data_IF_835601124829
#
_entry.id   IF_835601124829
#
_cell.length_a   1.000
_cell.length_b   1.000
_cell.length_c   1.000
_cell.angle_alpha   90.00
_cell.angle_beta   90.00
_cell.angle_gamma   90.00
#
_symmetry.space_group_name_H-M   'P 1'
#
loop_
_entity.id
_entity.type
_entity.pdbx_description
1 polymer ?
#
# COMPACT_ATOMS: atom_id res chain seq x y z
N UNK A 1 11.77 1.33 -6.16
CA UNK A 1 11.16 0.98 -4.93
C UNK A 1 10.82 2.16 -3.61
N UNK A 2 9.45 2.80 -3.53
CA UNK A 2 9.61 3.46 -2.78
C UNK A 2 9.37 2.97 -1.09
N UNK A 3 9.15 3.82 0.04
CA UNK A 3 8.94 3.56 1.53
C UNK A 3 7.87 4.39 2.00
N UNK A 4 6.58 3.62 2.59
CA UNK A 4 5.76 4.89 3.66
C UNK A 4 5.38 3.97 4.63
N UNK A 5 4.24 4.89 4.93
CA UNK A 5 3.17 4.48 5.82
C UNK A 5 1.90 3.94 5.59
N UNK A 6 1.65 2.69 6.15
CA UNK A 6 -0.03 2.29 5.94
C UNK A 6 -0.94 4.00 6.51
N UNK A 7 -2.04 4.28 5.70
CA UNK A 7 -2.53 5.39 6.71
C UNK A 7 -3.33 4.92 7.03
N UNK A 8 -4.26 3.92 6.85
CA UNK A 8 -5.21 3.10 6.51
C UNK A 8 -5.65 1.95 6.48
N UNK A 9 -6.06 0.74 6.23
CA UNK A 9 -6.43 -0.88 5.57
C UNK A 9 -7.48 -1.09 6.32
N UNK A 10 -8.56 -1.63 5.07
CA UNK A 10 -10.09 -2.21 5.75
C UNK A 10 -9.52 -3.39 5.08
N UNK A 11 -9.23 -4.66 6.18
CA UNK A 11 -9.41 -5.77 5.91
C UNK A 11 -10.41 -6.81 4.88
N UNK A 12 -12.04 -6.31 5.63
CA UNK A 12 -12.97 -6.72 4.55
C UNK A 12 -13.36 -6.35 3.21
N UNK A 13 -12.76 -4.95 3.31
CA UNK A 13 -13.11 -4.43 1.51
C UNK A 13 -11.73 -5.20 1.06
N UNK A 14 -10.76 -5.36 1.68
CA UNK A 14 -9.34 -5.47 0.72
C UNK A 14 -8.64 -3.91 -0.17
N UNK A 15 -8.78 -3.16 0.68
CA UNK A 15 -8.12 -1.99 0.62
C UNK A 15 -7.55 -0.95 1.37
N UNK A 16 -6.80 -0.33 0.76
CA UNK A 16 -6.39 1.34 1.93
C UNK A 16 -5.63 2.14 1.49
N UNK A 17 -5.06 2.83 2.01
CA UNK A 17 -3.62 3.87 1.18
C UNK A 17 -2.83 4.26 2.21
N UNK A 18 -1.51 3.95 1.15
CA UNK A 18 -0.28 4.46 1.65
C UNK A 18 -0.07 5.81 1.53
N UNK A 19 1.01 6.62 2.50
CA UNK A 19 1.71 7.98 2.54
C UNK A 19 2.85 7.53 2.17
N UNK A 20 3.31 7.92 0.89
CA UNK A 20 4.60 7.37 0.46
C UNK A 20 5.34 8.51 1.35
N UNK A 21 6.57 8.54 1.61
CA UNK A 21 8.11 9.78 2.30
C UNK A 21 8.15 10.13 1.71
N UNK A 22 8.31 10.10 -0.26
CA UNK A 22 8.45 10.99 -1.02
C UNK A 22 7.71 12.50 -0.93
N UNK A 23 6.43 12.47 -0.11
CA UNK A 23 5.71 13.04 -0.66
C UNK A 23 4.36 13.01 -1.10
N UNK A 24 3.55 13.69 -1.71
CA UNK A 24 2.73 14.01 -2.50
C UNK A 24 0.85 13.27 -2.00
N UNK A 25 0.60 13.40 -2.91
CA UNK A 25 -0.96 12.36 -3.03
C UNK A 25 -0.80 10.80 -2.30
N UNK A 26 -1.80 10.42 -1.40
CA UNK A 26 -1.51 9.16 -0.73
C UNK A 26 -1.94 7.83 -2.17
N UNK A 27 -1.44 6.67 -2.06
CA UNK A 27 -1.37 5.85 -2.97
C UNK A 27 -2.32 4.59 -2.61
N UNK A 28 -3.02 4.44 -3.99
CA UNK A 28 -4.13 3.80 -3.54
C UNK A 28 -3.15 2.32 -3.00
N UNK A 29 -3.91 1.10 -2.19
CA UNK A 29 -3.35 -0.15 -1.59
C UNK A 29 -4.32 -1.02 -2.15
N UNK A 30 -4.37 -1.99 -2.41
CA UNK A 30 -5.23 -3.19 -3.19
C UNK A 30 -4.26 -4.54 -2.69
N UNK A 31 -4.89 -5.39 -1.93
CA UNK A 31 -4.62 -6.48 -1.52
C UNK A 31 -3.53 -7.38 -2.17
N UNK A 32 -4.40 -7.23 -3.84
CA UNK A 32 -3.40 -8.28 -4.28
C UNK A 32 -2.05 -8.05 -4.76
N UNK A 33 -1.45 -6.65 -4.62
CA UNK A 33 -0.53 -6.27 -4.50
C UNK A 33 0.25 -6.08 -3.72
N UNK A 34 -0.05 -6.61 -2.12
CA UNK A 34 0.72 -7.03 -0.54
C UNK A 34 0.97 -8.53 -1.18
N UNK A 35 2.64 -8.12 -0.95
CA UNK A 35 3.55 -9.54 -1.07
C UNK A 35 3.74 -9.74 0.55
N UNK A 36 3.00 -11.03 1.19
CA UNK A 36 2.96 -11.41 2.08
C UNK A 36 2.87 -13.02 2.04
N UNK A 37 3.02 -13.74 2.98
CA UNK A 37 2.35 -15.16 3.18
C UNK A 37 1.25 -15.17 4.11
N UNK A 38 0.29 -15.91 3.09
CA UNK A 38 -1.15 -16.05 4.28
C UNK A 38 -1.96 -14.28 3.37
N UNK A 39 -2.53 -14.03 5.10
CA UNK A 39 -3.85 -13.13 4.15
C UNK A 39 -3.22 -12.19 4.79
N UNK A 40 -3.17 -11.21 3.18
CA UNK A 40 -2.98 -10.03 2.63
C UNK A 40 -3.47 -9.10 2.94
N UNK A 41 -3.07 -8.34 4.48
CA UNK A 41 -3.56 -7.31 5.05
C UNK A 41 -2.49 -6.56 5.60
N UNK A 42 -3.04 -4.80 5.86
CA UNK A 42 -1.57 -4.01 6.24
C UNK A 42 -2.14 -3.71 7.43
N UNK A 43 -1.43 -2.70 8.18
CA UNK A 43 -2.11 -2.29 9.75
C UNK A 43 -1.86 -0.83 9.32
N UNK A 44 -2.75 0.15 10.16
CA UNK A 44 -2.47 1.23 9.97
C UNK A 44 -1.10 2.00 10.82
N UNK A 45 -0.30 2.93 10.30
CA UNK A 45 0.88 3.29 11.02
C UNK A 45 2.32 2.33 10.34
N UNK A 46 1.50 0.63 9.89
CA UNK A 46 2.83 -0.21 9.24
C UNK A 46 3.74 0.55 8.51
N UNK A 47 5.49 0.03 8.74
CA UNK A 47 6.18 0.81 7.47
C UNK A 47 5.84 -0.09 6.36
N UNK A 48 6.41 0.31 5.21
CA UNK A 48 5.83 -0.67 3.99
C UNK A 48 7.19 -0.25 2.91
N UNK A 49 7.79 -1.03 2.26
CA UNK A 49 8.41 -0.68 0.92
C UNK A 49 7.20 -1.38 -0.28
N UNK A 50 7.37 -0.15 -2.07
CA UNK A 50 6.54 -0.70 -2.81
C UNK A 50 7.08 0.10 -4.09
N UNK A 51 6.11 -0.37 -5.17
CA UNK A 51 6.55 0.39 -6.03
C UNK A 51 5.62 1.41 -6.77
N UNK A 52 5.65 2.19 -6.88
CA UNK A 52 4.54 3.29 -7.95
C UNK A 52 4.20 3.22 -8.60
N UNK A 53 2.58 2.63 -9.15
CA UNK A 53 2.31 2.49 -10.21
C UNK A 53 0.96 3.45 -10.91
N UNK A 54 1.15 3.70 -12.21
CA UNK A 54 -0.51 4.22 -12.62
C UNK A 54 -1.18 3.44 -12.77
N UNK A 55 -2.54 2.74 -11.89
CA UNK A 55 -3.47 2.23 -12.60
C UNK A 55 -4.95 3.30 -12.91
N UNK A 56 -5.96 2.38 -13.75
CA UNK A 56 -6.74 3.19 -13.46
C UNK A 56 -7.79 4.03 -13.28
N UNK A 57 -6.93 3.93 -11.56
CA UNK A 57 -7.92 5.05 -10.51
C UNK A 57 -6.49 5.78 -9.99
N UNK A 58 -5.56 5.83 -10.72
CA UNK A 58 -4.65 6.64 -10.77
C UNK A 58 -3.44 6.20 -9.81
N UNK A 59 -2.73 6.98 -9.33
CA UNK A 59 -1.31 6.26 -8.25
C UNK A 59 -1.66 5.09 -7.91
N UNK A 60 -0.57 4.06 -7.72
CA UNK A 60 -1.40 2.80 -6.80
C UNK A 60 -0.40 2.47 -6.35
N UNK A 61 -0.08 2.06 -5.22
CA UNK A 61 1.14 1.05 -4.70
C UNK A 61 1.06 -0.48 -4.83
N UNK A 62 2.28 -0.98 -5.78
CA UNK A 62 2.14 -2.73 -6.03
C UNK A 62 3.38 -2.93 -5.42
N UNK A 63 3.38 -4.35 -5.74
CA UNK A 63 4.48 -5.27 -5.12
C UNK A 63 4.80 -4.99 -3.44
N UNK A 64 3.70 -4.52 -2.77
CA UNK A 64 3.58 -3.94 -1.30
C UNK A 64 4.47 -4.74 -0.42
N UNK A 65 5.55 -4.37 0.14
CA UNK A 65 6.01 -5.75 1.27
C UNK A 65 5.86 -4.63 2.71
N UNK A 66 5.45 -5.05 3.79
CA UNK A 66 5.65 -5.00 4.77
C UNK A 66 6.95 -4.89 5.17
N UNK A 67 7.03 -4.00 6.02
CA UNK A 67 8.80 -3.73 6.70
C UNK A 67 9.24 -3.79 8.19
#
# INVERSE_FOLDING_TARGET
METGFVKWFNDAKGFGFITSDAGGDDLFAHFSEIRSDGFKSLKENQRVSFEVKVGPKGKQAANIQPL
#
